data_IF_022160224797
#
_entry.id   IF_022160224797
#
_cell.length_a   1.000
_cell.length_b   1.000
_cell.length_c   1.000
_cell.angle_alpha   90.00
_cell.angle_beta   90.00
_cell.angle_gamma   90.00
#
_symmetry.space_group_name_H-M   'P 1'
#
loop_
_entity.id
_entity.type
_entity.pdbx_description
1 polymer ?
#
# COMPACT_ATOMS: atom_id res chain seq x y z
N UNK A 1 11.20 40.24 -21.69
CA UNK A 1 12.25 40.06 -20.33
C UNK A 1 12.42 38.54 -19.96
N UNK A 2 13.18 37.42 -20.67
CA UNK A 2 13.99 37.01 -20.92
C UNK A 2 15.22 36.50 -20.19
N UNK A 3 15.69 35.74 -19.84
CA UNK A 3 16.72 34.92 -19.18
C UNK A 3 16.56 34.54 -17.75
N UNK A 4 16.91 33.53 -17.25
CA UNK A 4 17.52 32.36 -18.23
C UNK A 4 16.85 31.07 -17.22
N UNK A 5 16.20 29.86 -18.24
CA UNK A 5 16.84 28.96 -18.65
C UNK A 5 18.46 28.22 -18.65
N UNK A 6 18.79 27.45 -18.17
CA UNK A 6 20.22 27.02 -18.36
C UNK A 6 21.10 27.15 -17.32
N UNK A 7 21.09 26.70 -16.50
CA UNK A 7 22.15 26.35 -15.09
C UNK A 7 21.79 25.49 -14.14
N UNK A 8 21.52 24.39 -14.72
CA UNK A 8 21.97 22.98 -13.79
C UNK A 8 22.18 21.90 -15.09
N UNK A 9 23.33 21.56 -15.41
CA UNK A 9 23.78 20.70 -16.69
C UNK A 9 25.53 21.19 -16.13
N UNK A 10 26.00 21.67 -14.67
CA UNK A 10 27.27 21.34 -14.85
C UNK A 10 27.47 21.71 -13.42
N UNK A 11 27.51 20.58 -12.36
CA UNK A 11 28.17 20.68 -11.19
C UNK A 11 28.32 19.14 -10.75
N UNK A 12 28.92 17.96 -11.37
CA UNK A 12 29.52 16.69 -11.41
C UNK A 12 30.89 16.48 -12.00
N UNK A 13 31.88 18.09 -11.91
CA UNK A 13 33.50 17.55 -12.38
C UNK A 13 33.80 17.91 -10.99
N UNK A 14 34.76 17.62 -10.64
CA UNK A 14 35.52 18.07 -9.42
C UNK A 14 34.93 17.67 -8.32
N UNK A 15 34.94 17.42 -7.41
CA UNK A 15 35.43 17.05 -5.50
C UNK A 15 35.11 15.60 -5.16
N UNK A 16 36.49 14.96 -4.49
CA UNK A 16 36.16 13.64 -4.14
C UNK A 16 35.16 13.12 -2.96
N UNK A 17 34.54 12.19 -3.00
CA UNK A 17 33.87 12.03 -1.87
C UNK A 17 33.46 12.28 -0.73
N UNK A 18 32.03 12.31 -0.27
CA UNK A 18 31.53 12.77 1.32
C UNK A 18 31.00 14.00 0.52
N UNK A 19 29.83 14.37 0.14
CA UNK A 19 28.56 14.78 1.19
C UNK A 19 26.94 14.58 0.24
N UNK A 20 27.32 13.58 -0.79
CA UNK A 20 26.11 14.09 -1.60
C UNK A 20 24.75 13.13 -0.56
N UNK A 21 24.87 12.24 0.21
CA UNK A 21 23.63 11.32 1.11
C UNK A 21 23.52 12.60 1.74
N UNK A 22 23.77 13.88 2.17
CA UNK A 22 23.29 14.37 3.19
C UNK A 22 22.19 15.91 2.65
N UNK A 23 23.11 16.45 1.10
CA UNK A 23 22.43 16.96 0.27
C UNK A 23 20.58 16.44 -0.15
N UNK A 24 20.74 15.05 -0.47
CA UNK A 24 19.68 14.88 -1.04
C UNK A 24 19.01 14.25 0.08
N UNK A 25 19.50 13.81 1.48
CA UNK A 25 18.53 13.45 2.84
C UNK A 25 17.96 14.93 3.16
N UNK A 26 18.26 15.81 2.76
CA UNK A 26 17.89 17.34 3.21
C UNK A 26 16.71 17.79 1.94
N UNK A 27 17.27 17.14 0.69
CA UNK A 27 16.19 17.35 -0.55
C UNK A 27 15.13 16.46 -0.12
N UNK A 28 15.01 14.96 0.21
CA UNK A 28 14.03 14.29 0.30
C UNK A 28 13.16 14.61 1.78
N UNK A 29 14.34 15.31 2.66
CA UNK A 29 13.14 15.59 3.81
C UNK A 29 12.85 17.29 3.55
N UNK A 30 13.28 18.39 2.86
CA UNK A 30 12.52 19.28 2.24
C UNK A 30 11.18 18.75 1.52
N UNK A 31 11.11 17.90 0.72
CA UNK A 31 9.85 17.82 0.05
C UNK A 31 9.06 16.29 1.16
N UNK A 32 9.45 16.35 2.37
CA UNK A 32 8.28 15.92 3.43
C UNK A 32 8.16 17.01 4.48
N UNK A 33 7.94 18.28 3.87
CA UNK A 33 7.61 19.60 4.91
C UNK A 33 5.97 18.44 5.34
N UNK A 34 6.26 17.91 6.45
CA UNK A 34 5.01 17.30 7.10
C UNK A 34 4.38 18.73 7.82
N UNK A 35 3.32 18.83 6.83
CA UNK A 35 2.62 20.44 7.52
C UNK A 35 2.22 20.00 8.92
N UNK A 36 3.13 20.81 9.82
CA UNK A 36 2.06 20.78 11.14
C UNK A 36 0.55 21.02 10.76
N UNK A 37 0.19 22.01 10.13
CA UNK A 37 -1.38 21.68 9.69
C UNK A 37 -2.24 20.28 9.92
N UNK A 38 -1.39 19.38 9.77
CA UNK A 38 -2.45 18.03 10.25
C UNK A 38 -2.64 17.58 11.33
N UNK A 39 -2.44 18.40 12.09
CA UNK A 39 -2.56 18.54 13.65
C UNK A 39 -1.69 17.18 14.64
N UNK A 40 -0.58 16.46 13.41
CA UNK A 40 0.10 15.64 14.37
C UNK A 40 1.16 16.30 15.14
N UNK A 41 1.65 15.86 16.28
CA UNK A 41 2.84 16.29 17.20
C UNK A 41 3.93 15.96 16.16
N UNK A 42 5.13 17.03 16.75
CA UNK A 42 6.52 16.32 15.78
C UNK A 42 6.84 14.69 15.98
N UNK A 43 7.57 14.21 15.00
CA UNK A 43 7.60 12.48 14.88
C UNK A 43 6.53 11.49 14.73
N UNK A 44 5.49 12.51 14.65
CA UNK A 44 4.06 11.37 13.91
C UNK A 44 3.25 11.49 12.79
N UNK A 45 3.59 10.34 12.29
CA UNK A 45 3.12 10.64 10.58
C UNK A 45 1.73 10.79 10.50
N UNK A 46 1.14 11.32 10.13
CA UNK A 46 -0.74 11.42 9.46
C UNK A 46 -0.97 10.65 8.57
N UNK A 47 -1.70 9.82 8.96
CA UNK A 47 -2.60 9.19 7.97
C UNK A 47 -4.19 9.37 7.98
N UNK A 48 -4.98 9.34 6.56
CA UNK A 48 -6.05 9.74 6.59
C UNK A 48 -6.41 8.31 6.62
N UNK A 49 -7.90 7.97 7.07
CA UNK A 49 -8.73 6.49 7.53
C UNK A 49 -10.12 6.98 6.34
N UNK A 50 -10.65 6.64 6.73
CA UNK A 50 -11.86 5.91 6.48
C UNK A 50 -13.01 6.50 8.04
N UNK A 51 -11.95 6.41 9.28
CA UNK A 51 -12.64 6.94 10.48
C UNK A 51 -12.72 8.53 10.98
N UNK A 52 -10.94 8.78 9.67
CA UNK A 52 -10.83 10.12 10.00
C UNK A 52 -9.06 10.37 10.30
N UNK A 53 -8.61 11.28 10.29
CA UNK A 53 -7.16 11.72 10.73
C UNK A 53 -6.78 10.49 11.53
N UNK A 54 -5.38 10.26 11.70
CA UNK A 54 -5.05 9.64 12.44
C UNK A 54 -3.28 9.47 12.41
N UNK A 55 -2.62 10.25 13.76
CA UNK A 55 -1.26 10.29 13.70
C UNK A 55 -0.53 8.86 14.78
N UNK A 56 -0.05 8.48 13.56
CA UNK A 56 1.25 7.01 13.97
C UNK A 56 2.23 7.32 14.19
N UNK A 57 2.98 7.06 15.37
CA UNK A 57 4.55 6.94 15.41
C UNK A 57 4.78 5.69 16.13
N UNK A 58 6.44 4.54 15.68
CA UNK A 58 6.52 3.42 16.52
C UNK A 58 7.92 4.14 16.94
N UNK A 59 7.67 3.38 17.93
CA UNK A 59 8.51 3.53 19.25
C UNK A 59 9.62 2.23 19.89
N UNK A 60 10.81 2.28 19.75
CA UNK A 60 11.76 1.61 19.92
C UNK A 60 11.67 0.97 21.39
N UNK A 61 11.91 -0.41 21.54
CA UNK A 61 11.72 -1.05 23.04
C UNK A 61 12.01 -2.28 22.92
N UNK A 62 11.57 -3.30 24.15
CA UNK A 62 11.12 -4.54 23.86
C UNK A 62 10.61 -4.69 25.15
N UNK A 63 8.98 -5.69 24.27
CA UNK A 63 7.91 -5.77 25.43
C UNK A 63 7.73 -7.58 25.11
N UNK A 64 7.75 -7.99 26.10
CA UNK A 64 7.40 -9.28 26.36
C UNK A 64 5.85 -9.10 25.64
N UNK A 65 5.03 -9.09 26.31
CA UNK A 65 3.24 -8.64 26.44
C UNK A 65 3.10 -7.84 25.65
N UNK A 66 1.90 -7.89 24.92
CA UNK A 66 1.11 -6.92 23.95
C UNK A 66 0.43 -6.09 24.73
N UNK A 67 0.22 -6.53 26.16
CA UNK A 67 -0.67 -5.39 26.75
C UNK A 67 0.72 -4.31 27.52
N UNK A 68 1.47 -4.84 27.67
CA UNK A 68 2.63 -3.99 27.68
C UNK A 68 2.80 -3.16 27.15
N UNK A 69 2.78 -3.57 25.76
CA UNK A 69 3.01 -2.56 24.82
C UNK A 69 1.78 -1.66 24.64
N UNK A 70 0.54 -1.83 24.89
CA UNK A 70 -0.77 -0.91 24.92
C UNK A 70 -0.25 -0.18 26.10
N UNK A 71 0.32 -0.45 27.66
CA UNK A 71 0.44 0.23 28.31
C UNK A 71 1.48 1.69 28.18
N UNK A 72 2.74 1.23 27.32
CA UNK A 72 3.24 1.79 26.98
C UNK A 72 3.09 2.95 26.27
N UNK A 73 2.23 2.97 25.28
CA UNK A 73 1.28 3.83 24.53
C UNK A 73 0.27 4.53 25.64
N UNK A 74 -0.33 4.07 26.02
CA UNK A 74 -1.09 4.93 27.15
C UNK A 74 -0.27 5.87 27.85
N UNK A 75 0.88 6.17 27.76
CA UNK A 75 2.00 6.60 28.45
C UNK A 75 1.99 7.86 28.07
N UNK A 76 1.75 8.35 26.89
CA UNK A 76 1.67 9.42 25.29
C UNK A 76 0.58 9.59 24.77
N UNK A 77 -0.38 9.38 25.60
CA UNK A 77 -1.94 9.73 25.27
C UNK A 77 -2.80 8.65 23.98
N UNK A 78 -2.29 7.37 24.09
CA UNK A 78 -2.19 6.56 23.15
C UNK A 78 -2.52 5.51 23.04
N UNK A 79 -2.76 4.96 21.75
CA UNK A 79 -3.15 3.39 21.72
C UNK A 79 -2.52 2.48 20.95
N UNK A 80 -2.07 1.14 20.45
CA UNK A 80 -1.92 0.04 19.83
C UNK A 80 -2.26 0.48 18.86
N UNK A 81 -1.84 1.04 17.39
CA UNK A 81 -2.68 0.80 15.98
C UNK A 81 -2.61 -0.46 15.57
N UNK A 82 -3.92 -0.03 15.06
CA UNK A 82 -3.94 -1.13 13.87
C UNK A 82 -3.35 -0.70 12.62
N UNK A 83 -3.62 -1.26 11.38
CA UNK A 83 -3.44 -0.57 10.00
C UNK A 83 -4.65 -0.72 8.69
N UNK A 84 -4.45 0.01 8.41
CA UNK A 84 -5.69 0.32 7.36
C UNK A 84 -5.45 -0.22 6.31
N UNK A 85 -3.98 -0.23 5.64
CA UNK A 85 -3.90 -0.92 4.28
C UNK A 85 -2.37 -1.35 4.39
N UNK A 86 -2.28 -1.93 3.30
CA UNK A 86 -0.59 -2.04 3.44
C UNK A 86 0.10 -0.75 2.50
N UNK A 87 0.43 0.62 2.73
CA UNK A 87 1.23 1.71 2.88
C UNK A 87 1.15 1.90 4.62
N UNK A 88 0.01 1.61 5.36
CA UNK A 88 0.87 1.88 6.69
C UNK A 88 1.60 1.11 7.06
N UNK A 89 1.66 -0.49 6.42
CA UNK A 89 2.64 -1.39 7.13
C UNK A 89 3.84 -1.57 6.71
N UNK A 90 4.08 -0.32 5.40
CA UNK A 90 5.38 -0.51 4.58
C UNK A 90 5.70 0.87 5.65
N UNK A 91 5.21 1.61 5.74
CA UNK A 91 5.44 3.60 6.76
C UNK A 91 6.19 2.31 8.13
N UNK A 92 5.19 1.57 9.20
CA UNK A 92 5.75 1.19 10.39
C UNK A 92 7.02 0.38 10.19
N UNK A 93 7.27 -0.51 9.06
CA UNK A 93 8.30 -1.33 8.75
C UNK A 93 9.81 -0.11 8.28
N UNK A 94 9.43 0.62 7.66
CA UNK A 94 10.85 1.44 7.33
C UNK A 94 10.84 2.58 8.77
N UNK A 95 9.79 3.16 9.32
CA UNK A 95 9.86 3.80 10.26
C UNK A 95 10.87 3.10 11.69
N UNK A 96 10.57 1.93 11.47
CA UNK A 96 11.75 0.58 12.92
C UNK A 96 12.58 0.93 12.52
N UNK A 97 13.05 0.45 11.40
CA UNK A 97 14.57 0.16 10.72
C UNK A 97 15.17 1.13 10.41
N UNK A 98 15.14 2.32 10.49
CA UNK A 98 15.67 3.58 10.89
C UNK A 98 15.78 4.04 11.98
N UNK A 99 15.30 3.18 13.06
CA UNK A 99 15.63 3.55 14.76
C UNK A 99 16.43 2.24 15.11
N UNK A 100 16.70 1.54 14.45
CA UNK A 100 17.48 0.27 15.10
C UNK A 100 18.54 -0.40 14.21
N UNK A 101 19.84 -0.43 14.40
CA UNK A 101 20.91 -1.29 13.48
C UNK A 101 20.43 -2.73 13.10
N UNK A 102 19.52 -3.12 13.63
CA UNK A 102 19.24 -4.66 13.59
C UNK A 102 18.59 -4.53 11.29
N UNK A 103 18.74 -5.34 10.78
CA UNK A 103 18.16 -5.54 9.01
C UNK A 103 16.53 -6.48 9.12
N UNK A 104 15.73 -6.59 10.59
CA UNK A 104 14.69 -7.08 10.79
C UNK A 104 14.36 -7.50 12.24
N UNK A 105 13.41 -6.57 12.22
CA UNK A 105 12.45 -6.78 13.64
C UNK A 105 11.10 -7.22 14.02
N UNK A 106 10.60 -7.46 15.17
CA UNK A 106 8.88 -7.90 14.68
C UNK A 106 8.40 -6.32 15.75
N UNK A 107 6.64 -6.04 15.67
CA UNK A 107 6.71 -5.10 16.26
C UNK A 107 5.29 -5.91 16.78
N UNK A 108 4.57 -4.66 17.82
CA UNK A 108 3.24 -5.24 18.27
C UNK A 108 2.20 -3.96 17.35
N UNK A 109 1.17 -4.34 17.44
CA UNK A 109 0.21 -3.42 16.66
C UNK A 109 -1.06 -3.88 17.31
N UNK A 110 -2.37 -2.79 17.21
CA UNK A 110 -3.57 -3.33 18.08
C UNK A 110 -4.05 -4.26 17.08
N UNK A 111 -3.54 -5.55 17.29
CA UNK A 111 -4.01 -6.83 16.52
C UNK A 111 -4.85 -7.93 17.30
N UNK A 112 -5.96 -8.32 17.56
CA UNK A 112 -6.53 -9.18 18.76
C UNK A 112 -7.13 -10.50 18.15
N UNK A 113 -7.56 -11.37 18.12
CA UNK A 113 -7.97 -12.62 17.60
C UNK A 113 -9.69 -12.36 18.47
N UNK A 114 -10.36 -12.17 17.45
CA UNK A 114 -11.65 -12.14 17.84
C UNK A 114 -12.48 -13.00 18.72
N UNK A 115 -13.30 -12.65 19.82
CA UNK A 115 -13.93 -13.57 20.39
C UNK A 115 -14.36 -15.10 19.67
N UNK A 116 -15.04 -14.86 18.71
CA UNK A 116 -15.32 -16.15 17.59
C UNK A 116 -14.74 -17.23 17.66
N UNK A 117 -13.07 -16.66 17.46
CA UNK A 117 -12.16 -17.35 17.09
C UNK A 117 -11.24 -18.07 17.89
N UNK A 118 -11.54 -17.69 19.14
CA UNK A 118 -10.85 -18.12 20.23
C UNK A 118 -10.81 -19.44 20.48
N UNK A 119 -9.80 -20.23 20.79
CA UNK A 119 -9.57 -21.60 20.74
C UNK A 119 -9.92 -22.15 19.52
N UNK A 120 -10.42 -21.27 18.19
CA UNK A 120 -10.36 -22.26 16.90
C UNK A 120 -8.82 -22.30 16.02
N UNK A 121 -8.70 -22.83 15.42
CA UNK A 121 -8.10 -23.09 14.26
C UNK A 121 -8.75 -22.43 13.03
N UNK A 122 -7.82 -22.36 11.86
CA UNK A 122 -8.24 -22.37 10.86
C UNK A 122 -9.48 -23.30 10.12
N UNK A 123 -11.08 -22.07 9.76
CA UNK A 123 -11.50 -22.85 9.40
C UNK A 123 -12.63 -21.64 8.31
N UNK A 124 -13.37 -22.33 7.87
CA UNK A 124 -14.23 -21.28 7.06
C UNK A 124 -15.12 -19.62 7.64
N UNK A 125 -14.97 -19.94 8.44
CA UNK A 125 -15.42 -18.80 9.77
C UNK A 125 -14.18 -18.24 10.04
N UNK A 126 -13.30 -18.82 10.69
CA UNK A 126 -12.26 -18.26 11.09
C UNK A 126 -10.66 -18.43 9.95
N UNK A 127 -10.92 -17.57 9.49
CA UNK A 127 -9.51 -17.54 8.55
C UNK A 127 -8.66 -15.96 8.45
N UNK A 128 -8.17 -15.78 7.25
CA UNK A 128 -6.96 -14.62 7.48
C UNK A 128 -8.14 -13.27 6.95
N UNK A 129 -9.14 -13.04 7.61
CA UNK A 129 -9.83 -11.72 6.98
C UNK A 129 -10.66 -11.83 8.17
N UNK A 130 -10.53 -12.58 9.27
CA UNK A 130 -11.79 -13.11 10.21
C UNK A 130 -11.67 -13.52 11.48
N UNK A 131 -10.37 -13.93 11.24
CA UNK A 131 -10.05 -14.16 12.97
C UNK A 131 -9.97 -13.15 13.97
N UNK A 132 -8.82 -12.12 13.47
CA UNK A 132 -8.59 -10.94 14.09
C UNK A 132 -9.34 -9.76 14.21
N UNK A 133 -9.36 -9.11 14.76
CA UNK A 133 -9.63 -7.61 14.83
C UNK A 133 -8.92 -6.26 15.14
N UNK A 134 -9.14 -5.42 14.81
CA UNK A 134 -8.49 -4.11 15.20
C UNK A 134 -9.11 -3.85 16.82
N UNK A 135 -7.46 -3.03 17.42
CA UNK A 135 -8.25 -2.55 18.87
C UNK A 135 -8.21 -0.88 19.23
N UNK A 136 -7.87 -0.52 17.96
CA UNK A 136 -7.87 0.94 17.99
C UNK A 136 -8.86 2.14 18.23
N UNK A 137 -10.17 0.87 17.73
CA UNK A 137 -11.23 2.01 17.38
C UNK A 137 -11.47 2.37 16.14
N UNK A 138 -10.42 2.57 15.27
CA UNK A 138 -10.34 3.61 14.25
C UNK A 138 -9.85 2.80 13.11
N UNK A 139 -8.73 1.88 13.30
CA UNK A 139 -9.16 1.00 12.08
C UNK A 139 -10.23 0.45 11.53
N UNK A 140 -10.61 0.44 10.32
CA UNK A 140 -11.62 0.05 9.51
C UNK A 140 -11.20 -1.25 8.22
N UNK A 141 -12.21 -2.38 8.24
CA UNK A 141 -11.98 -3.30 7.51
C UNK A 141 -10.43 -4.26 7.56
N UNK A 142 -10.26 -5.09 6.67
CA UNK A 142 -8.76 -6.22 7.05
C UNK A 142 -7.76 -5.96 5.89
N UNK A 143 -7.77 -4.34 5.40
CA UNK A 143 -7.08 -4.11 4.70
C UNK A 143 -5.25 -4.47 5.09
N UNK A 144 -5.00 -4.23 6.09
CA UNK A 144 -3.94 -4.36 6.93
C UNK A 144 -3.60 -5.64 7.42
N UNK A 145 -4.37 -6.91 7.31
CA UNK A 145 -4.91 -8.15 7.47
C UNK A 145 -3.46 -9.06 6.43
N UNK A 146 -2.48 -8.80 6.86
CA UNK A 146 -1.26 -9.68 5.62
C UNK A 146 -0.65 -10.74 6.19
N UNK A 147 -0.77 -11.73 6.45
CA UNK A 147 -0.54 -12.93 7.05
C UNK A 147 0.73 -13.69 6.38
N UNK A 148 1.31 -14.08 7.05
CA UNK A 148 2.67 -15.21 6.16
C UNK A 148 1.38 -16.51 5.83
N UNK A 149 2.22 -17.03 4.95
CA UNK A 149 1.66 -18.32 4.33
C UNK A 149 1.33 -19.17 5.91
N UNK A 150 -0.32 -20.08 5.30
CA UNK A 150 -0.79 -20.43 6.19
C UNK A 150 -1.39 -20.06 7.77
N UNK A 151 -1.15 -18.49 7.97
CA UNK A 151 -1.03 -17.80 9.07
C UNK A 151 -2.76 -17.25 8.68
N UNK A 152 -3.78 -16.64 10.11
CA UNK A 152 -3.29 -17.30 11.23
C UNK A 152 -3.79 -18.69 11.71
N UNK A 153 -3.21 -19.24 12.18
CA UNK A 153 -3.56 -21.14 12.04
C UNK A 153 -3.35 -21.09 13.52
N UNK A 154 -3.89 -20.37 14.56
CA UNK A 154 -4.03 -20.42 15.75
C UNK A 154 -3.14 -22.25 16.39
N UNK A 155 -1.88 -22.61 16.14
CA UNK A 155 -1.65 -23.96 16.21
C UNK A 155 -1.70 -24.22 17.34
N UNK A 156 -1.77 -23.51 18.38
CA UNK A 156 -1.76 -23.73 20.18
C UNK A 156 -3.03 -23.52 20.39
N UNK A 157 -4.29 -23.15 19.79
CA UNK A 157 -5.79 -22.28 20.33
C UNK A 157 -5.09 -21.57 21.22
N UNK A 158 -4.72 -20.67 21.58
CA UNK A 158 -3.93 -19.85 22.50
C UNK A 158 -3.30 -18.48 21.77
N UNK A 159 -2.80 -18.51 20.52
CA UNK A 159 -2.72 -17.54 19.89
C UNK A 159 -3.22 -16.03 19.95
N UNK A 160 -3.28 -15.64 20.74
CA UNK A 160 -4.58 -14.68 20.49
C UNK A 160 -3.69 -13.57 19.76
N UNK A 161 -2.59 -13.10 19.71
CA UNK A 161 -2.04 -12.21 19.16
C UNK A 161 -0.93 -12.19 18.19
N UNK A 162 -0.74 -10.76 17.32
CA UNK A 162 0.17 -11.35 16.22
C UNK A 162 1.36 -10.00 16.34
N UNK A 163 2.15 -10.71 15.93
CA UNK A 163 3.33 -9.54 15.38
C UNK A 163 3.67 -9.55 13.94
N UNK A 164 4.15 -8.26 13.44
CA UNK A 164 4.22 -7.98 12.88
C UNK A 164 5.66 -7.89 12.13
N UNK A 165 6.07 -8.30 11.46
CA UNK A 165 7.63 -8.38 10.86
C UNK A 165 7.90 -7.27 9.72
N UNK A 166 8.83 -6.56 10.27
CA UNK A 166 9.62 -5.30 9.52
C UNK A 166 11.09 -6.13 8.93
N UNK A 167 11.26 -6.05 7.52
CA UNK A 167 12.69 -6.47 7.49
C UNK A 167 13.11 -5.64 6.18
N UNK A 168 14.58 -5.39 5.99
CA UNK A 168 15.24 -4.93 4.82
C UNK A 168 14.63 -5.65 3.95
N UNK A 169 14.87 -7.26 3.43
CA UNK A 169 15.01 -7.78 2.71
C UNK A 169 13.41 -7.99 2.71
N UNK A 170 13.03 -8.52 1.33
CA UNK A 170 11.87 -9.33 1.18
C UNK A 170 11.24 -10.32 2.12
N UNK A 171 12.54 -11.15 2.74
CA UNK A 171 11.77 -12.45 3.13
C UNK A 171 12.97 -12.60 4.11
N UNK A 172 13.17 -13.19 5.50
CA UNK A 172 13.78 -13.65 6.57
C UNK A 172 14.02 -15.19 6.44
N UNK A 173 15.28 -15.88 6.50
CA UNK A 173 15.32 -17.47 6.65
C UNK A 173 15.62 -17.56 8.37
N UNK A 174 14.59 -17.92 9.05
CA UNK A 174 14.84 -18.54 10.47
C UNK A 174 14.36 -19.84 10.90
N UNK A 175 13.55 -20.29 11.52
CA UNK A 175 13.23 -21.48 11.17
C UNK A 175 12.22 -22.00 9.80
N UNK A 176 11.67 -20.68 9.50
CA UNK A 176 11.07 -21.23 8.15
C UNK A 176 11.09 -19.38 7.53
N UNK A 177 10.71 -19.67 6.12
CA UNK A 177 10.76 -18.28 5.35
C UNK A 177 9.27 -17.29 5.94
N UNK A 178 9.76 -16.23 6.22
CA UNK A 178 8.73 -15.02 6.43
C UNK A 178 9.25 -14.15 5.66
N UNK A 179 7.66 -13.89 5.32
CA UNK A 179 7.57 -12.42 4.66
C UNK A 179 7.78 -10.90 5.19
N UNK A 180 8.74 -10.37 4.59
CA UNK A 180 8.46 -8.57 5.40
C UNK A 180 7.00 -8.14 5.12
N UNK A 181 6.72 -6.99 6.11
CA UNK A 181 5.36 -6.48 5.68
C UNK A 181 4.40 -7.25 6.25
N UNK A 182 3.97 -8.53 6.91
CA UNK A 182 3.06 -9.52 7.64
C UNK A 182 3.40 -10.01 8.77
N UNK A 183 2.18 -10.35 8.89
CA UNK A 183 1.84 -11.11 10.69
C UNK A 183 1.92 -12.34 10.92
N UNK A 184 2.60 -12.79 11.77
CA UNK A 184 2.36 -14.04 12.42
C UNK A 184 1.06 -14.33 13.72
N UNK A 185 0.41 -15.30 13.69
CA UNK A 185 -0.29 -15.25 15.36
C UNK A 185 0.74 -15.78 15.81
N UNK A 186 0.57 -15.30 17.51
CA UNK A 186 1.73 -15.79 18.69
C UNK A 186 0.67 -15.50 19.97
N UNK A 187 0.97 -16.27 20.83
CA UNK A 187 0.45 -16.15 22.17
C UNK A 187 1.09 -13.94 22.97
N UNK A 188 -0.06 -13.69 23.15
CA UNK A 188 -0.18 -12.59 23.49
C UNK A 188 0.71 -12.43 24.08
N UNK A 189 1.92 -13.12 25.10
CA UNK A 189 2.77 -12.57 25.66
C UNK A 189 4.10 -13.61 24.55
N UNK A 190 5.05 -13.26 24.47
CA UNK A 190 5.79 -13.87 23.53
C UNK A 190 7.14 -13.88 24.95
N UNK A 191 6.97 -15.35 25.11
CA UNK A 191 8.56 -15.60 25.80
C UNK A 191 9.62 -16.28 24.64
N UNK A 192 10.34 -15.45 24.31
CA UNK A 192 11.30 -15.55 22.87
C UNK A 192 12.24 -16.84 23.80
N UNK A 193 11.71 -17.83 23.44
CA UNK A 193 12.93 -18.71 23.69
C UNK A 193 14.31 -18.65 22.97
N UNK A 194 15.41 -18.76 23.87
CA UNK A 194 16.74 -18.44 23.47
C UNK A 194 17.01 -18.96 22.35
N UNK A 195 16.38 -20.16 22.05
CA UNK A 195 17.19 -21.16 20.87
C UNK A 195 15.91 -20.87 19.42
N UNK A 196 15.28 -19.81 19.48
CA UNK A 196 14.72 -18.98 18.25
C UNK A 196 15.58 -17.93 17.53
N UNK A 197 16.64 -17.30 18.90
CA UNK A 197 17.33 -16.50 18.57
C UNK A 197 18.29 -16.88 16.93
N UNK A 198 18.12 -16.54 15.83
CA UNK A 198 18.92 -16.10 15.12
C UNK A 198 20.72 -16.21 15.60
N UNK A 199 21.49 -16.71 15.35
CA UNK A 199 22.74 -17.29 16.11
C UNK A 199 23.15 -14.99 16.17
N UNK A 200 23.34 -15.16 17.64
CA UNK A 200 23.45 -13.64 18.00
C UNK A 200 24.51 -13.18 17.82
N UNK A 201 24.81 -11.98 16.78
CA UNK A 201 25.72 -11.36 17.17
C UNK A 201 24.84 -9.90 17.12
N UNK A 202 24.29 -9.52 18.39
CA UNK A 202 23.33 -8.29 19.25
C UNK A 202 22.34 -8.22 18.76
N UNK A 203 20.91 -8.31 19.64
CA UNK A 203 19.64 -7.90 20.77
C UNK A 203 18.87 -7.67 19.43
N UNK A 204 17.48 -8.52 19.50
CA UNK A 204 16.69 -8.29 18.89
C UNK A 204 15.48 -7.50 19.66
N UNK A 205 15.37 -6.02 19.48
CA UNK A 205 14.62 -5.69 20.00
C UNK A 205 12.67 -5.39 19.55
N UNK A 206 11.94 -5.58 19.93
CA UNK A 206 10.45 -5.70 19.88
C UNK A 206 9.67 -4.09 20.25
N UNK A 207 8.91 -3.66 19.04
CA UNK A 207 8.37 -1.74 19.21
C UNK A 207 6.89 -1.96 18.68
N UNK A 208 6.62 -0.56 19.41
CA UNK A 208 5.39 -0.61 19.85
C UNK A 208 4.92 0.87 18.66
N UNK A 209 3.70 0.97 18.93
CA UNK A 209 2.48 2.04 17.90
C UNK A 209 1.53 3.15 18.60
N UNK A 210 1.97 4.41 19.21
CA UNK A 210 0.86 5.28 19.55
C UNK A 210 0.27 6.28 19.21
N UNK A 211 -0.94 6.89 19.11
CA UNK A 211 -1.43 7.99 18.66
C UNK A 211 -2.76 8.62 19.61
N UNK A 212 -2.77 10.44 19.33
CA UNK A 212 -4.22 10.96 19.82
C UNK A 212 -5.36 11.53 19.31
N UNK A 213 -6.33 12.04 20.08
CA UNK A 213 -7.55 12.09 19.88
C UNK A 213 -8.38 13.09 19.64
N UNK A 214 -8.06 13.56 18.69
CA UNK A 214 -8.88 15.27 18.16
C UNK A 214 -9.99 14.76 17.04
N UNK A 215 -11.42 14.56 17.38
CA UNK A 215 -12.34 14.44 16.21
C UNK A 215 -12.31 15.33 15.05
N UNK A 216 -11.39 15.53 14.19
CA UNK A 216 -11.74 16.92 13.06
C UNK A 216 -12.26 16.26 12.43
N UNK A 217 -13.35 16.83 11.48
CA UNK A 217 -14.14 16.82 10.04
C UNK A 217 -13.62 17.05 9.08
N UNK A 218 -13.22 15.95 8.03
CA UNK A 218 -11.79 16.33 7.00
C UNK A 218 -13.31 16.57 5.84
N UNK A 219 -13.33 17.44 5.22
CA UNK A 219 -13.65 17.43 4.18
C UNK A 219 -13.41 16.76 3.03
N UNK A 220 -14.19 16.41 2.25
CA UNK A 220 -14.00 15.39 1.16
C UNK A 220 -13.58 16.43 0.12
N UNK A 221 -12.90 16.93 -0.71
CA UNK A 221 -12.61 17.29 -1.90
C UNK A 221 -13.50 16.64 -2.95
N UNK A 222 -14.58 17.24 -3.33
CA UNK A 222 -15.34 17.50 -4.55
C UNK A 222 -15.52 17.99 -5.91
N UNK A 223 -14.24 18.55 -6.24
CA UNK A 223 -14.81 19.60 -7.17
C UNK A 223 -13.06 18.78 -7.82
N UNK A 224 -14.09 18.61 -9.32
CA UNK A 224 -13.07 18.24 -10.60
C UNK A 224 -12.99 19.17 -11.72
N UNK A 225 -12.13 19.03 -12.68
CA UNK A 225 -11.82 20.27 -13.13
C UNK A 225 -12.81 20.11 -14.56
N UNK A 226 -13.17 20.55 -15.49
CA UNK A 226 -14.27 20.45 -16.02
C UNK A 226 -14.16 19.69 -16.99
N UNK A 227 -15.29 18.73 -17.33
CA UNK A 227 -15.05 17.82 -18.04
C UNK A 227 -14.70 16.57 -17.18
N UNK A 228 -14.07 16.24 -15.88
CA UNK A 228 -13.50 15.32 -15.35
C UNK A 228 -15.00 15.17 -14.55
N UNK A 229 -15.10 13.70 -14.19
CA UNK A 229 -16.07 12.71 -13.45
C UNK A 229 -15.56 12.49 -12.35
N UNK A 230 -16.02 12.87 -11.17
CA UNK A 230 -15.51 12.50 -9.46
C UNK A 230 -16.20 11.30 -9.34
N UNK A 231 -15.14 10.74 -8.64
CA UNK A 231 -15.29 9.08 -7.82
C UNK A 231 -15.29 9.32 -6.14
N UNK A 232 -15.87 9.00 -5.27
CA UNK A 232 -15.47 8.44 -3.94
C UNK A 232 -14.32 6.90 -4.22
N UNK A 233 -13.14 7.53 -3.56
CA UNK A 233 -12.70 6.19 -3.01
C UNK A 233 -11.90 5.99 -1.75
N UNK A 234 -11.49 5.06 -1.04
CA UNK A 234 -10.95 5.01 0.37
C UNK A 234 -9.92 6.05 0.63
N UNK A 235 -9.33 6.84 -0.80
CA UNK A 235 -8.50 7.46 -0.23
C UNK A 235 -8.51 9.19 -0.59
N UNK A 236 -9.75 9.51 -1.02
CA UNK A 236 -10.74 11.06 -1.06
C UNK A 236 -11.43 10.68 -2.45
N UNK A 237 -11.52 11.94 -2.87
CA UNK A 237 -12.65 12.32 -3.98
C UNK A 237 -11.01 12.25 -4.92
N UNK A 238 -11.85 11.61 -6.59
CA UNK A 238 -10.83 11.10 -7.09
C UNK A 238 -11.50 11.78 -8.60
N UNK A 239 -10.78 12.30 -9.43
CA UNK A 239 -11.43 12.75 -10.78
C UNK A 239 -10.91 11.88 -11.57
N UNK A 240 -11.52 11.51 -12.72
CA UNK A 240 -11.37 10.83 -14.41
C UNK A 240 -12.14 11.71 -15.33
N UNK A 241 -11.16 11.31 -16.15
CA UNK A 241 -11.48 11.56 -17.66
C UNK A 241 -11.18 10.45 -18.68
N UNK A 242 -12.05 10.24 -19.79
CA UNK A 242 -11.56 9.37 -20.38
C UNK A 242 -10.91 9.75 -22.01
N UNK A 243 -9.68 9.83 -22.76
CA UNK A 243 -9.55 10.43 -23.82
C UNK A 243 -9.35 9.28 -24.78
N UNK A 244 -9.36 9.76 -26.08
CA UNK A 244 -9.78 8.91 -27.15
C UNK A 244 -8.38 9.01 -27.75
N UNK A 245 -7.46 8.31 -28.31
CA UNK A 245 -6.44 8.22 -29.25
C UNK A 245 -5.34 6.61 -29.12
N UNK A 246 -4.92 6.46 -30.01
CA UNK A 246 -4.18 5.29 -30.43
C UNK A 246 -2.75 5.39 -29.60
N UNK A 247 -2.31 5.63 -28.51
CA UNK A 247 -1.11 5.42 -27.70
C UNK A 247 -0.42 4.35 -27.29
N UNK A 248 0.60 3.93 -26.81
CA UNK A 248 1.62 2.99 -26.26
C UNK A 248 0.79 3.41 -24.90
N UNK A 249 0.95 2.50 -23.73
CA UNK A 249 0.82 2.93 -22.36
C UNK A 249 2.07 3.94 -21.85
N UNK A 250 3.31 4.26 -22.35
CA UNK A 250 3.90 5.39 -21.93
C UNK A 250 3.44 6.35 -22.80
N UNK A 251 2.71 6.46 -24.23
CA UNK A 251 2.41 7.66 -24.33
C UNK A 251 0.88 8.06 -23.69
N UNK A 252 0.39 7.25 -23.67
CA UNK A 252 -0.94 7.66 -22.84
C UNK A 252 -0.45 8.24 -21.23
N UNK A 253 0.64 7.63 -20.65
CA UNK A 253 1.53 7.98 -19.40
C UNK A 253 1.79 9.47 -19.11
N UNK A 254 2.56 9.90 -20.70
CA UNK A 254 2.49 11.17 -20.76
C UNK A 254 1.69 11.87 -21.11
N UNK A 255 0.30 11.38 -21.40
CA UNK A 255 -0.49 12.69 -22.22
C UNK A 255 -1.37 13.10 -20.94
N UNK A 256 -1.46 12.02 -19.32
CA UNK A 256 -1.90 12.26 -18.48
C UNK A 256 -1.23 12.61 -17.56
N UNK A 257 0.36 12.90 -17.46
CA UNK A 257 1.03 13.92 -17.31
C UNK A 257 0.94 15.44 -17.44
N UNK A 258 0.63 15.52 -18.67
CA UNK A 258 -0.11 16.76 -19.42
C UNK A 258 -1.07 17.69 -18.90
N UNK A 259 -1.81 16.50 -18.12
CA UNK A 259 -3.12 17.22 -17.68
C UNK A 259 -2.93 17.28 -16.34
N UNK A 260 -1.79 17.19 -15.42
CA UNK A 260 -1.74 16.83 -13.79
C UNK A 260 -1.80 15.69 -13.92
N UNK A 261 -2.11 14.48 -14.36
CA UNK A 261 -2.81 13.24 -14.21
C UNK A 261 -1.62 11.90 -14.20
N UNK A 262 -2.48 11.06 -13.75
CA UNK A 262 -1.64 9.53 -13.87
C UNK A 262 -2.89 9.22 -14.52
N UNK A 263 -2.60 7.62 -14.98
CA UNK A 263 -3.41 6.62 -15.49
C UNK A 263 -3.86 6.52 -14.53
N UNK A 264 -5.29 6.26 -14.65
CA UNK A 264 -5.85 6.14 -13.65
C UNK A 264 -6.11 4.16 -13.39
N UNK A 265 -6.45 4.05 -12.31
CA UNK A 265 -6.45 2.39 -12.07
C UNK A 265 -7.98 2.46 -11.68
N UNK A 266 -8.52 0.84 -11.87
CA UNK A 266 -9.95 0.56 -11.48
C UNK A 266 -10.21 0.27 -9.85
N UNK A 267 -11.29 0.98 -9.62
CA UNK A 267 -11.66 0.36 -8.41
C UNK A 267 -12.79 -0.59 -7.85
N UNK A 268 -13.70 -0.64 -9.03
CA UNK A 268 -15.01 -0.87 -8.79
C UNK A 268 -15.75 -1.05 -10.47
N UNK A 269 -16.68 -1.72 -10.65
CA UNK A 269 -17.62 -1.93 -11.00
C UNK A 269 -18.37 -0.65 -11.91
N UNK A 270 -18.68 0.25 -11.08
CA UNK A 270 -19.14 1.71 -11.48
C UNK A 270 -18.15 2.18 -12.32
N UNK A 271 -16.92 2.26 -11.80
CA UNK A 271 -15.69 2.94 -12.42
C UNK A 271 -15.78 2.12 -13.70
N UNK A 272 -15.96 0.67 -14.02
CA UNK A 272 -15.45 0.30 -14.98
C UNK A 272 -16.52 0.90 -16.06
N UNK A 273 -17.46 1.34 -15.24
CA UNK A 273 -18.75 1.21 -16.39
C UNK A 273 -18.91 2.83 -17.03
N UNK A 274 -18.26 3.56 -16.10
CA UNK A 274 -17.91 5.47 -15.96
C UNK A 274 -16.80 5.25 -17.66
N UNK A 275 -15.37 4.12 -17.15
CA UNK A 275 -14.55 4.15 -18.44
C UNK A 275 -14.86 3.58 -19.69
N UNK A 276 -15.96 2.46 -19.41
CA UNK A 276 -16.49 2.25 -21.27
C UNK A 276 -17.43 2.81 -21.93
N UNK A 277 -18.42 3.72 -20.80
CA UNK A 277 -19.34 4.90 -21.42
C UNK A 277 -18.52 6.33 -21.88
N UNK A 278 -17.41 6.38 -21.08
CA UNK A 278 -16.73 7.41 -21.66
C UNK A 278 -16.06 7.27 -22.76
N UNK A 279 -15.28 6.36 -22.84
CA UNK A 279 -14.70 5.51 -24.32
C UNK A 279 -15.69 5.74 -25.84
N UNK A 280 -17.27 5.51 -25.59
CA UNK A 280 -18.35 5.60 -26.17
C UNK A 280 -17.91 6.96 -26.50
N UNK A 281 -18.47 7.69 -25.49
CA UNK A 281 -18.73 9.29 -25.53
C UNK A 281 -17.11 10.15 -26.50
N UNK A 282 -16.30 9.25 -26.41
CA UNK A 282 -14.87 10.34 -27.02
C UNK A 282 -15.16 9.81 -28.59
N UNK A 283 -16.14 9.10 -28.97
CA UNK A 283 -16.42 8.53 -30.37
C UNK A 283 -15.57 7.22 -30.74
N UNK A 284 -15.08 6.41 -29.58
CA UNK A 284 -14.47 4.75 -29.71
C UNK A 284 -15.63 4.13 -29.40
N UNK A 285 -15.95 3.49 -30.93
CA UNK A 285 -16.69 2.39 -30.43
C UNK A 285 -15.62 0.98 -31.19
N UNK A 286 -16.10 -0.29 -30.07
CA UNK A 286 -15.20 -1.65 -30.07
C UNK A 286 -13.86 -1.29 -29.85
N UNK A 287 -13.52 -1.73 -28.79
CA UNK A 287 -11.97 -1.48 -28.34
C UNK A 287 -11.60 -2.20 -26.92
N UNK A 288 -10.47 -1.17 -26.89
CA UNK A 288 -10.19 -1.32 -25.18
C UNK A 288 -9.08 0.39 -25.06
N UNK A 289 -9.20 0.45 -23.95
CA UNK A 289 -8.44 1.39 -22.73
C UNK A 289 -6.88 1.13 -21.92
N UNK A 290 -6.10 2.03 -21.81
CA UNK A 290 -5.31 2.09 -20.53
C UNK A 290 -5.75 2.33 -19.55
N UNK A 291 -5.61 1.69 -18.51
CA UNK A 291 -5.65 1.37 -17.17
C UNK A 291 -4.92 1.11 -16.32
N UNK A 292 -4.36 2.12 -15.27
CA UNK A 292 -2.84 2.62 -14.45
C UNK A 292 -2.24 1.30 -13.95
N UNK A 293 -2.13 -0.03 -13.72
CA UNK A 293 -1.27 -0.78 -13.20
C UNK A 293 -0.22 -1.58 -13.81
N UNK A 294 0.43 -1.83 -13.16
CA UNK A 294 2.15 -2.28 -13.85
C UNK A 294 2.22 -4.29 -12.81
N UNK A 295 3.11 -4.64 -14.12
CA UNK A 295 3.15 -6.35 -13.51
C UNK A 295 4.47 -6.40 -12.38
N UNK A 296 4.35 -6.80 -10.99
CA UNK A 296 5.36 -6.60 -10.49
C UNK A 296 6.88 -7.79 -11.13
N UNK A 297 8.19 -7.27 -10.39
CA UNK A 297 9.07 -8.04 -11.15
C UNK A 297 8.95 -9.68 -10.50
N UNK A 298 8.31 -10.16 -9.75
CA UNK A 298 8.26 -11.31 -9.32
C UNK A 298 6.92 -12.04 -10.19
N UNK A 299 6.49 -11.23 -11.08
CA UNK A 299 5.66 -12.40 -12.49
C UNK A 299 5.61 -11.65 -13.87
N UNK A 300 6.80 -10.64 -14.02
CA UNK A 300 7.73 -10.52 -14.79
C UNK A 300 7.55 -11.85 -16.08
N UNK A 301 8.48 -13.15 -15.30
CA UNK A 301 8.90 -14.05 -15.83
C UNK A 301 7.87 -15.33 -16.45
N UNK A 302 6.63 -15.35 -16.03
CA UNK A 302 5.32 -15.91 -15.17
C UNK A 302 4.42 -15.94 -16.29
N UNK A 303 4.18 -17.13 -17.07
CA UNK A 303 3.57 -17.30 -18.17
C UNK A 303 2.43 -17.41 -17.20
N UNK A 304 1.08 -17.50 -18.02
CA UNK A 304 -0.40 -17.79 -17.26
C UNK A 304 -0.14 -17.53 -15.55
N UNK A 305 -1.04 -18.25 -14.89
CA UNK A 305 -1.05 -18.02 -13.27
C UNK A 305 -0.52 -19.11 -12.67
N UNK A 306 -0.13 -18.92 -11.56
CA UNK A 306 -0.34 -19.50 -10.37
C UNK A 306 0.24 -19.19 -9.07
N UNK A 307 0.71 -19.93 -7.86
CA UNK A 307 0.57 -19.84 -6.89
C UNK A 307 0.64 -17.94 -6.33
N UNK A 308 1.72 -17.66 -6.78
CA UNK A 308 2.29 -16.51 -6.41
C UNK A 308 1.74 -15.08 -7.40
N UNK A 309 1.48 -15.42 -8.62
CA UNK A 309 0.95 -14.72 -9.88
C UNK A 309 -0.46 -14.89 -10.50
N UNK A 310 -1.33 -14.88 -9.58
CA UNK A 310 -2.92 -15.27 -9.80
C UNK A 310 -3.57 -13.85 -10.19
N UNK A 311 -4.97 -13.99 -10.62
CA UNK A 311 -5.56 -13.17 -11.41
C UNK A 311 -5.57 -11.70 -9.95
N UNK A 312 -5.36 -12.05 -9.15
CA UNK A 312 -5.40 -10.82 -8.17
C UNK A 312 -4.01 -9.90 -7.74
N UNK A 313 -2.97 -11.23 -8.21
CA UNK A 313 -1.76 -10.30 -7.15
C UNK A 313 -0.55 -10.14 -8.83
N UNK A 314 -1.09 -10.65 -10.14
CA UNK A 314 -0.07 -10.50 -11.10
C UNK A 314 0.28 -8.56 -11.79
N UNK A 315 -0.55 -8.02 -10.94
CA UNK A 315 -0.82 -6.80 -10.69
C UNK A 315 -0.92 -5.87 -9.86
N UNK A 316 -0.42 -4.61 -9.96
CA UNK A 316 -0.49 -3.52 -8.71
C UNK A 316 -1.13 -2.58 -9.18
N UNK A 317 -2.18 -1.74 -9.04
CA UNK A 317 -2.01 -0.13 -9.42
C UNK A 317 -1.25 0.82 -9.39
N UNK A 318 -1.61 1.91 -10.45
CA UNK A 318 0.08 3.06 -10.10
C UNK A 318 -0.49 4.03 -9.84
N UNK A 319 -1.60 4.76 -9.48
CA UNK A 319 -1.90 5.75 -9.49
C UNK A 319 -2.47 6.67 -8.14
N UNK A 320 -1.70 6.02 -7.04
CA UNK A 320 -1.68 6.02 -6.09
C UNK A 320 -3.46 6.17 -5.39
N UNK A 321 -4.16 6.34 -5.77
CA UNK A 321 -5.52 6.29 -5.72
C UNK A 321 -6.20 4.89 -5.44
N UNK A 322 -6.14 4.16 -6.38
CA UNK A 322 -6.75 2.85 -6.38
C UNK A 322 -6.02 1.70 -5.19
N UNK A 323 -7.84 0.94 -4.66
CA UNK A 323 -7.03 0.42 -3.50
C UNK A 323 -7.14 -1.35 -3.57
N UNK A 324 -6.87 -1.99 -2.80
CA UNK A 324 -7.12 -3.56 -3.05
C UNK A 324 -7.28 -4.27 -4.65
N UNK A 325 -7.88 -5.15 -4.56
CA UNK A 325 -7.55 -6.17 -5.98
C UNK A 325 -9.05 -6.30 -6.77
N UNK A 326 -10.71 -5.47 -5.69
CA UNK A 326 -11.26 -5.89 -6.43
C UNK A 326 -11.85 -5.56 -7.86
N UNK A 327 -11.10 -4.04 -7.89
CA UNK A 327 -11.27 -4.03 -9.67
C UNK A 327 -10.40 -4.45 -10.48
N UNK A 328 -9.83 -5.54 -10.40
CA UNK A 328 -9.23 -6.44 -11.17
C UNK A 328 -10.58 -7.47 -11.97
N UNK A 329 -10.55 -7.63 -12.85
CA UNK A 329 -11.78 -8.33 -13.92
C UNK A 329 -11.26 -8.64 -14.27
N UNK A 330 -10.97 -9.43 -15.30
CA UNK A 330 -10.45 -10.19 -16.38
C UNK A 330 -11.16 -11.21 -17.36
N UNK A 331 -10.48 -11.00 -18.54
CA UNK A 331 -11.60 -12.37 -19.67
C UNK A 331 -10.79 -13.79 -19.16
N UNK A 332 -11.75 -14.66 -19.45
CA UNK A 332 -11.03 -15.78 -19.37
C UNK A 332 -10.04 -16.03 -20.32
N UNK A 333 -9.05 -16.68 -19.18
CA UNK A 333 -7.28 -17.08 -19.71
C UNK A 333 -6.79 -16.16 -18.75
N UNK A 334 -7.01 -14.80 -18.26
CA UNK A 334 -5.92 -13.34 -18.16
C UNK A 334 -6.24 -13.27 -16.50
N UNK A 335 -4.89 -12.94 -16.13
CA UNK A 335 -3.89 -12.46 -16.88
C UNK A 335 -2.70 -13.60 -17.08
N UNK A 336 -2.44 -13.41 -18.76
CA UNK A 336 -1.86 -14.79 -19.55
C UNK A 336 -0.44 -14.62 -19.06
N UNK A 337 0.51 -13.36 -19.03
CA UNK A 337 1.77 -12.38 -19.88
C UNK A 337 2.29 -13.59 -21.15
N UNK A 338 1.38 -13.44 -22.00
CA UNK A 338 1.80 -14.27 -23.11
C UNK A 338 2.79 -13.30 -23.92
N UNK A 339 4.00 -12.86 -23.83
CA UNK A 339 5.00 -12.91 -24.57
C UNK A 339 5.60 -11.71 -24.08
N UNK A 340 5.42 -11.24 -22.44
CA UNK A 340 5.75 -9.78 -21.62
C UNK A 340 4.87 -8.93 -21.68
N UNK A 341 3.53 -9.13 -21.14
CA UNK A 341 2.61 -8.07 -20.85
C UNK A 341 2.60 -7.23 -19.67
N UNK A 342 3.21 -6.23 -19.32
CA UNK A 342 3.18 -5.77 -18.25
C UNK A 342 2.57 -4.74 -18.09
N UNK A 343 1.36 -4.22 -18.89
CA UNK A 343 0.25 -3.69 -18.86
C UNK A 343 -1.27 -3.84 -18.87
N UNK A 344 -2.15 -3.15 -18.48
CA UNK A 344 -3.64 -3.87 -18.67
C UNK A 344 -4.57 -2.38 -19.42
N UNK A 345 -4.94 -3.29 -20.40
CA UNK A 345 -6.43 -2.81 -20.97
C UNK A 345 -7.56 -3.27 -20.90
N UNK A 346 -8.38 -2.50 -20.69
CA UNK A 346 -10.01 -2.58 -20.59
C UNK A 346 -11.03 -2.48 -21.55
N UNK A 347 -11.75 -3.96 -21.80
CA UNK A 347 -12.47 -3.78 -23.03
C UNK A 347 -13.53 -3.06 -22.94
N UNK A 348 -14.10 -2.17 -23.89
CA UNK A 348 -15.15 -1.86 -23.83
C UNK A 348 -16.75 -2.80 -24.52
N UNK A 349 -16.40 -3.69 -24.85
CA UNK A 349 -17.69 -4.23 -25.15
C UNK A 349 -17.92 -5.20 -24.35
N UNK A 350 -16.67 -5.43 -23.43
CA UNK A 350 -17.43 -6.61 -22.22
C UNK A 350 -16.49 -6.24 -21.00
N UNK A 351 -15.83 -4.92 -20.46
CA UNK A 351 -15.84 -4.53 -18.89
C UNK A 351 -15.02 -5.19 -18.63
N UNK A 352 -13.82 -6.00 -19.25
CA UNK A 352 -12.94 -6.92 -18.69
C UNK A 352 -11.90 -6.34 -19.00
N UNK A 353 -10.71 -7.31 -18.53
CA UNK A 353 -9.09 -6.90 -18.47
C UNK A 353 -8.14 -7.98 -18.99
N UNK A 354 -7.12 -7.30 -20.49
CA UNK A 354 -6.43 -8.20 -20.25
C UNK A 354 -5.16 -7.31 -20.28
N UNK A 355 -3.81 -8.58 -20.06
CA UNK A 355 -2.64 -7.68 -19.59
C UNK A 355 -2.32 -7.45 -21.53
N UNK A 356 -1.75 -6.52 -21.76
CA UNK A 356 -1.33 -6.19 -22.86
C UNK A 356 0.24 -5.74 -22.89
N UNK A 357 1.46 -5.98 -24.11
CA UNK A 357 2.60 -5.39 -24.05
C UNK A 357 2.18 -3.95 -24.31
N UNK A 358 3.32 -3.00 -22.90
CA UNK A 358 3.16 -1.75 -23.00
C UNK A 358 3.32 -0.91 -24.33
N UNK A 359 3.80 -1.48 -25.45
CA UNK A 359 4.28 -0.91 -26.46
C UNK A 359 3.13 -1.28 -28.03
N UNK A 360 2.17 -1.62 -27.56
CA UNK A 360 0.92 -2.02 -27.90
C UNK A 360 0.32 -0.64 -28.09
N UNK A 361 -1.37 -0.51 -29.04
CA UNK A 361 -1.48 0.63 -28.93
C UNK A 361 -3.16 0.15 -28.60
N UNK A 362 -3.67 0.96 -27.90
CA UNK A 362 -5.12 1.05 -27.09
C UNK A 362 -5.84 1.83 -27.86
N UNK A 363 -7.05 2.25 -28.00
CA UNK A 363 -8.00 3.25 -28.69
C UNK A 363 -7.80 4.48 -27.80
N UNK A 364 -8.15 4.30 -26.53
CA UNK A 364 -7.95 5.70 -25.45
C UNK A 364 -7.07 5.15 -24.15
N UNK A 365 -7.41 5.90 -23.73
CA UNK A 365 -6.51 6.01 -22.31
C UNK A 365 -7.62 6.55 -20.80
N UNK A 366 -7.56 6.13 -19.68
CA UNK A 366 -8.25 7.21 -18.62
C UNK A 366 -7.34 7.40 -17.87
N UNK A 367 -7.25 9.31 -17.40
CA UNK A 367 -6.53 9.44 -16.68
C UNK A 367 -6.92 9.89 -15.56
N UNK A 368 -6.52 10.45 -14.23
CA UNK A 368 -7.51 10.40 -12.92
C UNK A 368 -6.22 11.59 -11.88
N UNK A 369 -6.82 12.10 -11.42
CA UNK A 369 -6.07 13.20 -10.16
C UNK A 369 -6.97 13.44 -8.84
N UNK A 370 -5.99 13.45 -8.08
CA UNK A 370 -6.89 13.76 -6.74
C UNK A 370 -7.91 15.21 -6.96
N UNK A 371 -9.08 15.20 -6.43
CA UNK A 371 -10.09 16.13 -6.59
C UNK A 371 -9.72 17.51 -5.17
N UNK A 372 -10.29 18.51 -5.56
CA UNK A 372 -9.68 19.97 -4.88
C UNK A 372 -10.94 19.68 -3.77
N UNK A 373 -10.73 21.11 -3.20
CA UNK A 373 -12.18 21.67 -2.08
C UNK A 373 -12.69 22.37 -2.96
#
# INVERSE_FOLDING_TARGET
>A
MQKSSTFILLLCVVSTLADCPAAWKTILNAQREESTSNGCEADWKFFKRPSGGWCMRVFPGYYEAQADAEKACRTVDATLSGLQNKNEGAYIQAAILAQVPQTSGSLWTGLQRTKKCLGQKLTVTCNNLTSFEWTDNATTGTGGFLFQDGQPDNKSLDQNCALFLASKAASIVARGTYFAGTYEDVNCVTGFNSENLAPMKSSVLVFLICISTALSYVEIAMKCPDGWTWFARSRGGWCMKVFAGAFTNLGAEAKCNEEGAVIAGVQDSKEVKFMIEGLRAVGQTGGSLWVGAKRPMACWSVVGVNKVCTAKTSFYWTDDSTTGFSGFKWLAGEPNNMGGQDCIQLFEGTGLMDDLKCTAQTKGYVCGKTAQF
#
